data_IF_264167919612
#
_entry.id   IF_264167919612
#
_cell.length_a   1.000
_cell.length_b   1.000
_cell.length_c   1.000
_cell.angle_alpha   90.00
_cell.angle_beta   90.00
_cell.angle_gamma   90.00
#
_symmetry.space_group_name_H-M   'P 1'
#
loop_
_entity.id
_entity.type
_entity.pdbx_description
1 polymer ?
#
# COMPACT_ATOMS: atom_id res chain seq x y z
N UNK A 1 21.21 -29.53 30.72
CA UNK A 1 20.54 -27.84 30.08
C UNK A 1 20.12 -28.46 28.56
N UNK A 2 19.03 -28.70 28.02
CA UNK A 2 18.49 -28.36 26.80
C UNK A 2 18.70 -27.25 25.75
N UNK A 3 19.63 -27.21 24.62
CA UNK A 3 19.85 -26.03 23.71
C UNK A 3 18.52 -25.20 23.35
N UNK A 4 17.40 -26.24 23.12
CA UNK A 4 16.23 -25.89 23.18
C UNK A 4 15.17 -25.00 23.64
N UNK A 5 15.53 -25.32 25.09
CA UNK A 5 15.31 -24.41 26.04
C UNK A 5 16.00 -23.44 26.46
N UNK A 6 17.37 -23.07 26.00
CA UNK A 6 18.24 -21.41 25.97
C UNK A 6 17.56 -20.69 24.79
N UNK A 7 17.44 -21.34 23.32
CA UNK A 7 16.85 -20.18 22.71
C UNK A 7 15.40 -20.10 22.75
N UNK A 8 14.33 -20.33 23.68
CA UNK A 8 13.32 -20.35 23.82
C UNK A 8 12.90 -19.12 24.94
N UNK A 9 14.09 -18.78 26.04
CA UNK A 9 13.97 -18.07 27.11
C UNK A 9 13.23 -16.71 26.77
N UNK A 10 13.90 -15.66 25.65
CA UNK A 10 13.85 -14.32 25.62
C UNK A 10 12.91 -14.51 24.47
N UNK A 11 11.59 -15.16 24.41
CA UNK A 11 10.22 -14.91 22.96
C UNK A 11 9.87 -13.53 23.36
N UNK A 12 9.48 -12.43 22.83
CA UNK A 12 8.90 -10.49 22.49
C UNK A 12 7.49 -11.43 23.74
N UNK A 13 7.33 -10.08 24.49
CA UNK A 13 6.38 -10.05 24.81
C UNK A 13 5.92 -8.57 25.18
N UNK A 14 4.95 -8.21 24.34
CA UNK A 14 4.28 -6.93 24.22
C UNK A 14 4.01 -6.06 25.80
N UNK A 15 3.61 -7.01 26.63
CA UNK A 15 2.95 -6.54 27.82
C UNK A 15 2.99 -8.42 28.79
N UNK A 16 4.18 -8.23 29.99
CA UNK A 16 4.27 -9.16 30.91
C UNK A 16 3.18 -9.84 31.19
N UNK A 17 1.81 -8.97 31.98
CA UNK A 17 0.69 -9.22 32.37
C UNK A 17 -0.29 -10.28 31.37
N UNK A 18 -0.28 -10.32 30.05
CA UNK A 18 -1.51 -10.73 28.99
C UNK A 18 -1.76 -11.97 29.24
N UNK A 19 -0.46 -12.80 29.84
CA UNK A 19 -0.84 -14.22 29.99
C UNK A 19 -0.69 -14.42 31.72
N UNK A 20 -0.33 -13.96 32.21
CA UNK A 20 0.16 -14.25 33.75
C UNK A 20 -1.14 -14.66 34.81
N UNK A 21 -2.32 -14.07 34.24
CA UNK A 21 -3.77 -14.66 35.05
C UNK A 21 -4.59 -15.49 34.22
N UNK A 22 -3.88 -16.06 33.14
CA UNK A 22 -4.60 -16.86 31.89
C UNK A 22 -5.14 -18.31 32.94
N UNK A 23 -6.83 -18.47 32.25
CA UNK A 23 -7.02 -19.85 33.45
C UNK A 23 -7.53 -20.22 31.68
N UNK A 24 -7.64 -21.66 31.74
CA UNK A 24 -8.31 -22.54 30.64
C UNK A 24 -9.83 -23.25 31.33
N UNK A 25 -10.43 -21.92 30.49
CA UNK A 25 -12.18 -22.55 30.68
C UNK A 25 -12.42 -24.37 30.36
N UNK A 26 -12.25 -24.96 30.98
CA UNK A 26 -12.79 -26.52 30.79
C UNK A 26 -14.10 -26.55 30.37
N UNK A 27 -14.84 -25.86 30.99
CA UNK A 27 -16.11 -25.85 31.01
C UNK A 27 -17.15 -24.67 30.47
N UNK A 28 -16.87 -23.90 30.03
CA UNK A 28 -17.51 -22.58 29.50
C UNK A 28 -17.60 -22.59 27.92
N UNK A 29 -17.53 -23.27 27.04
CA UNK A 29 -17.88 -23.37 25.35
C UNK A 29 -19.28 -23.08 24.97
N UNK A 30 -20.03 -23.44 26.12
CA UNK A 30 -21.58 -23.07 26.18
C UNK A 30 -22.18 -21.93 26.29
N UNK A 31 -21.46 -20.79 27.00
CA UNK A 31 -21.90 -19.69 28.09
C UNK A 31 -21.18 -18.43 27.63
N UNK A 32 -20.08 -18.10 26.80
CA UNK A 32 -19.39 -17.11 26.15
C UNK A 32 -19.23 -17.25 24.77
N UNK A 33 -20.85 -17.40 23.93
CA UNK A 33 -21.05 -16.55 22.90
C UNK A 33 -20.70 -15.54 22.65
N UNK A 34 -19.38 -15.06 21.94
CA UNK A 34 -18.68 -13.75 21.95
C UNK A 34 -19.66 -12.80 21.40
N UNK A 35 -19.85 -11.70 21.91
CA UNK A 35 -21.32 -10.87 21.66
C UNK A 35 -21.06 -10.34 20.09
N UNK A 36 -21.89 -10.32 19.14
CA UNK A 36 -22.01 -10.24 18.27
C UNK A 36 -22.07 -8.72 18.28
N UNK A 37 -21.12 -7.61 17.58
CA UNK A 37 -21.76 -6.59 17.21
C UNK A 37 -22.74 -5.55 16.04
N UNK A 38 -23.68 -5.00 17.05
CA UNK A 38 -24.88 -4.40 16.22
C UNK A 38 -24.72 -2.70 15.92
N UNK A 39 -24.11 -2.68 14.74
CA UNK A 39 -24.33 -1.38 14.13
C UNK A 39 -25.75 -0.52 14.47
N UNK A 40 -25.53 0.67 15.53
CA UNK A 40 -27.23 0.95 16.16
C UNK A 40 -27.02 2.70 15.38
N UNK A 41 -25.85 3.14 14.99
CA UNK A 41 -25.91 4.62 14.54
C UNK A 41 -25.01 4.38 13.14
N UNK A 42 -25.46 5.27 12.36
CA UNK A 42 -25.18 5.66 11.13
C UNK A 42 -24.28 6.64 11.52
N UNK A 43 -22.50 6.03 10.59
CA UNK A 43 -21.57 6.97 10.53
C UNK A 43 -20.86 6.73 9.06
N UNK A 44 -21.11 8.56 8.31
CA UNK A 44 -20.96 8.37 7.07
C UNK A 44 -18.99 7.68 6.94
N UNK A 45 -18.94 7.22 5.92
CA UNK A 45 -17.21 6.82 5.42
C UNK A 45 -16.68 7.88 5.51
N UNK A 46 -15.43 8.09 5.82
CA UNK A 46 -14.68 9.17 5.23
C UNK A 46 -14.08 8.81 3.84
N UNK A 47 -13.97 8.06 3.31
CA UNK A 47 -13.07 8.25 2.20
C UNK A 47 -14.47 6.60 1.82
N UNK A 48 -14.31 6.65 0.21
CA UNK A 48 -14.82 5.54 -1.03
C UNK A 48 -14.31 5.00 -1.77
N UNK A 49 -14.02 3.52 -1.20
CA UNK A 49 -13.12 3.01 -2.99
C UNK A 49 -13.47 2.76 -4.22
N UNK A 50 -13.19 3.68 -4.96
CA UNK A 50 -13.43 4.01 -6.29
C UNK A 50 -12.66 2.88 -7.44
N UNK A 51 -13.42 2.39 -7.84
CA UNK A 51 -12.82 1.09 -8.75
C UNK A 51 -12.70 2.08 -10.18
N UNK A 52 -11.92 1.96 -11.13
CA UNK A 52 -11.75 2.77 -12.36
C UNK A 52 -12.88 2.13 -13.44
N UNK A 53 -13.50 2.18 -13.66
CA UNK A 53 -14.47 1.78 -14.82
C UNK A 53 -13.91 1.79 -16.42
N UNK A 54 -12.78 1.63 -16.60
CA UNK A 54 -12.06 2.10 -17.63
C UNK A 54 -11.27 0.60 -17.99
N UNK A 55 -11.40 -0.29 -19.37
CA UNK A 55 -11.00 -1.47 -20.02
C UNK A 55 -9.67 -1.54 -19.81
N UNK A 56 -9.03 -2.13 -19.18
CA UNK A 56 -7.30 -2.27 -18.87
C UNK A 56 -6.63 -1.94 -20.10
N UNK A 57 -6.87 -2.55 -21.11
CA UNK A 57 -6.71 -1.85 -22.66
C UNK A 57 -6.58 -1.03 -22.83
N UNK A 58 -7.72 -0.34 -23.00
CA UNK A 58 -7.63 1.02 -23.53
C UNK A 58 -6.53 2.15 -22.58
N UNK A 59 -6.54 1.83 -20.72
CA UNK A 59 -5.48 2.04 -20.37
C UNK A 59 -4.22 2.32 -20.76
N UNK A 60 -4.19 0.73 -21.17
CA UNK A 60 -2.73 0.62 -21.76
C UNK A 60 -2.13 1.06 -23.02
N UNK A 61 -3.13 0.92 -24.14
CA UNK A 61 -2.70 1.92 -25.00
C UNK A 61 -2.62 3.69 -25.28
N UNK A 62 -3.22 3.83 -24.34
CA UNK A 62 -3.31 5.38 -23.95
C UNK A 62 -1.71 5.50 -22.92
N UNK A 63 -1.19 5.02 -22.34
CA UNK A 63 -0.35 4.97 -21.73
C UNK A 63 1.02 4.71 -22.48
N UNK A 64 0.71 3.75 -23.20
CA UNK A 64 2.04 3.39 -24.03
C UNK A 64 2.24 4.69 -25.24
N UNK A 65 1.32 5.37 -26.17
CA UNK A 65 0.76 6.09 -26.55
C UNK A 65 2.01 7.50 -25.82
N UNK A 66 1.10 8.13 -25.43
CA UNK A 66 1.68 8.99 -24.07
C UNK A 66 3.05 9.35 -23.99
N UNK A 67 3.32 7.85 -23.47
CA UNK A 67 4.95 7.64 -23.23
C UNK A 67 5.98 7.81 -24.71
N UNK A 68 5.13 7.82 -25.72
CA UNK A 68 5.88 7.77 -27.10
C UNK A 68 5.73 9.67 -27.34
N UNK A 69 4.57 10.27 -27.16
CA UNK A 69 5.00 11.29 -27.76
C UNK A 69 5.45 12.24 -26.09
N UNK A 70 5.58 11.89 -25.18
CA UNK A 70 6.57 12.60 -24.36
C UNK A 70 8.02 12.71 -24.79
N UNK A 71 8.37 11.32 -24.98
CA UNK A 71 10.01 11.26 -25.64
C UNK A 71 10.11 12.46 -26.36
N UNK A 72 9.03 12.76 -27.98
CA UNK A 72 9.02 13.43 -29.03
C UNK A 72 9.45 14.88 -28.12
N UNK A 73 8.67 15.23 -27.44
CA UNK A 73 8.66 16.59 -27.00
C UNK A 73 10.02 17.11 -26.28
N UNK A 74 10.76 15.77 -25.71
CA UNK A 74 11.97 16.12 -24.93
C UNK A 74 13.55 16.66 -26.21
N UNK A 75 13.11 15.40 -26.84
CA UNK A 75 13.83 15.69 -28.29
C UNK A 75 13.98 16.82 -28.79
N UNK A 76 12.95 17.20 -28.81
CA UNK A 76 12.51 18.91 -29.95
C UNK A 76 12.97 20.10 -28.83
N UNK A 77 12.66 19.70 -27.42
CA UNK A 77 13.47 21.02 -26.52
C UNK A 77 15.17 20.89 -26.52
N UNK A 78 16.01 19.79 -26.87
CA UNK A 78 16.85 19.88 -26.69
C UNK A 78 17.55 20.41 -28.02
N UNK A 79 17.11 19.89 -29.49
CA UNK A 79 17.38 20.59 -30.92
C UNK A 79 17.03 22.33 -31.21
N UNK A 80 16.06 22.36 -30.26
CA UNK A 80 15.53 24.26 -30.41
C UNK A 80 16.58 25.06 -29.79
N UNK A 81 17.38 24.44 -28.66
CA UNK A 81 18.61 25.44 -28.25
C UNK A 81 20.10 25.76 -28.65
N UNK A 82 19.88 24.38 -29.29
CA UNK A 82 21.35 23.81 -30.15
C UNK A 82 21.29 24.61 -31.20
N UNK A 83 20.39 24.63 -32.15
CA UNK A 83 19.68 25.30 -33.28
C UNK A 83 19.87 27.18 -33.50
N UNK A 84 19.91 27.61 -32.35
CA UNK A 84 19.99 28.91 -31.93
C UNK A 84 21.47 29.35 -31.56
N UNK A 85 22.62 28.62 -31.15
CA UNK A 85 23.82 29.23 -31.29
C UNK A 85 24.56 29.12 -32.38
N UNK A 86 23.86 28.53 -33.64
CA UNK A 86 24.93 29.07 -35.04
C UNK A 86 24.70 29.87 -35.95
N UNK A 87 23.32 30.59 -35.68
CA UNK A 87 22.87 31.73 -36.34
C UNK A 87 23.12 33.24 -36.24
N UNK A 88 23.97 33.31 -35.38
CA UNK A 88 24.74 34.65 -34.90
C UNK A 88 25.85 35.11 -35.42
N UNK A 89 26.54 34.15 -36.26
CA UNK A 89 28.41 34.46 -36.50
C UNK A 89 28.22 34.58 -38.21
N UNK A 90 27.98 35.43 -38.43
CA UNK A 90 28.76 35.56 -40.18
C UNK A 90 28.37 36.50 -40.47
N UNK A 91 29.51 37.44 -40.58
CA UNK A 91 29.82 39.13 -40.78
C UNK A 91 29.13 39.33 -42.17
#
# INVERSE_FOLDING_TARGET
>A
MSVINEFMRDLSSYNRDNFSRFQPNVHKELYYRQPTYLVTKDKPPTQVIVAEPKQIRMRYLHQYWDKKDAAKKRELSDCEISGSYWKKSRP
#
